data_IF_493786934948
#
_entry.id   IF_493786934948
#
_cell.length_a   1.000
_cell.length_b   1.000
_cell.length_c   1.000
_cell.angle_alpha   90.00
_cell.angle_beta   90.00
_cell.angle_gamma   90.00
#
_symmetry.space_group_name_H-M   'P 1'
#
loop_
_entity.id
_entity.type
_entity.pdbx_description
1 polymer ?
#
# COMPACT_ATOMS: atom_id res chain seq x y z
N UNK A 1 34.59 -19.26 -22.35
CA UNK A 1 33.03 -19.54 -21.09
C UNK A 1 32.86 -19.39 -19.78
N UNK A 2 33.18 -20.89 -19.40
CA UNK A 2 33.72 -21.23 -18.64
C UNK A 2 34.75 -21.58 -17.66
N UNK A 3 35.81 -21.75 -18.52
CA UNK A 3 36.95 -21.45 -17.86
C UNK A 3 37.61 -20.30 -17.44
N UNK A 4 37.01 -19.02 -18.16
CA UNK A 4 36.69 -17.26 -18.38
C UNK A 4 35.82 -16.87 -17.12
N UNK A 5 34.87 -17.55 -16.22
CA UNK A 5 33.86 -17.14 -15.73
C UNK A 5 33.16 -15.89 -15.89
N UNK A 6 32.69 -16.15 -17.25
CA UNK A 6 31.63 -15.01 -18.27
C UNK A 6 30.42 -15.79 -18.50
N UNK A 7 29.39 -15.06 -18.27
CA UNK A 7 28.16 -15.20 -18.36
C UNK A 7 27.94 -13.89 -19.95
N UNK A 8 26.71 -14.91 -20.67
CA UNK A 8 26.08 -13.87 -22.00
C UNK A 8 25.11 -13.20 -21.51
N UNK A 9 24.72 -12.08 -21.96
CA UNK A 9 23.43 -11.08 -21.89
C UNK A 9 22.39 -11.14 -22.89
N UNK A 10 21.80 -11.56 -22.96
CA UNK A 10 21.01 -11.84 -24.11
C UNK A 10 19.69 -11.03 -24.09
N UNK A 11 19.07 -10.83 -25.48
CA UNK A 11 17.59 -10.70 -25.37
C UNK A 11 16.93 -11.45 -25.88
N UNK A 12 15.69 -12.06 -24.88
CA UNK A 12 14.62 -13.34 -25.55
C UNK A 12 13.52 -12.93 -25.47
N UNK A 13 12.93 -13.50 -26.88
CA UNK A 13 11.66 -13.79 -27.53
C UNK A 13 11.03 -14.52 -27.98
N UNK A 14 10.34 -15.18 -27.10
CA UNK A 14 9.73 -17.02 -27.54
C UNK A 14 8.88 -16.84 -28.01
N UNK A 15 7.99 -16.53 -28.79
CA UNK A 15 7.49 -16.01 -30.27
C UNK A 15 6.93 -14.65 -30.92
N UNK A 16 6.72 -14.35 -32.16
CA UNK A 16 5.85 -13.13 -32.49
C UNK A 16 5.11 -12.88 -31.34
N UNK A 17 5.05 -11.41 -30.86
CA UNK A 17 3.95 -10.35 -30.19
C UNK A 17 4.14 -10.81 -29.15
N UNK A 18 5.51 -11.46 -28.53
CA UNK A 18 5.39 -12.16 -26.30
C UNK A 18 6.66 -10.63 -26.27
N UNK A 19 6.47 -10.31 -24.91
CA UNK A 19 7.02 -9.63 -24.48
C UNK A 19 8.99 -9.84 -24.39
N UNK A 20 9.53 -9.05 -25.10
CA UNK A 20 10.98 -9.10 -25.15
C UNK A 20 11.76 -9.47 -23.98
N UNK A 21 12.35 -10.15 -22.90
CA UNK A 21 12.83 -10.36 -22.09
C UNK A 21 14.11 -9.82 -21.96
N UNK A 22 15.03 -9.43 -20.82
CA UNK A 22 16.06 -9.52 -20.73
C UNK A 22 16.84 -10.90 -19.84
N UNK A 23 17.97 -11.80 -20.39
CA UNK A 23 18.44 -13.14 -19.49
C UNK A 23 19.64 -13.31 -19.51
N UNK A 24 19.97 -13.57 -18.51
CA UNK A 24 21.81 -14.36 -18.80
C UNK A 24 21.60 -15.98 -18.74
N UNK A 25 22.59 -16.37 -20.00
CA UNK A 25 22.67 -17.52 -20.62
C UNK A 25 24.12 -17.83 -20.17
N UNK A 26 23.79 -18.81 -18.65
CA UNK A 26 25.08 -19.69 -18.01
C UNK A 26 25.16 -20.71 -18.35
N UNK A 27 26.86 -20.66 -19.14
CA UNK A 27 27.16 -22.55 -19.27
C UNK A 27 27.40 -23.25 -17.99
N UNK A 28 26.61 -24.02 -18.68
CA UNK A 28 26.46 -25.76 -17.61
C UNK A 28 27.25 -26.71 -18.42
N UNK A 29 28.10 -27.38 -17.70
CA UNK A 29 28.74 -28.97 -18.26
C UNK A 29 28.74 -29.87 -17.25
N UNK A 30 27.60 -30.59 -17.34
CA UNK A 30 28.19 -31.79 -17.04
C UNK A 30 28.37 -33.04 -17.55
N UNK A 31 29.02 -33.87 -16.52
CA UNK A 31 29.71 -35.21 -16.88
C UNK A 31 28.72 -36.14 -17.90
N UNK A 32 29.02 -36.40 -19.37
CA UNK A 32 27.92 -37.02 -19.73
C UNK A 32 26.96 -36.77 -20.77
N UNK A 33 26.97 -35.04 -20.97
CA UNK A 33 25.80 -34.60 -21.57
C UNK A 33 26.54 -33.12 -22.30
N UNK A 34 26.06 -33.43 -23.47
CA UNK A 34 26.20 -32.02 -24.36
C UNK A 34 26.23 -30.44 -23.83
N UNK A 35 27.11 -29.79 -24.56
CA UNK A 35 27.34 -28.39 -23.48
C UNK A 35 25.70 -27.59 -23.71
N UNK A 36 25.48 -27.21 -22.30
CA UNK A 36 24.25 -26.81 -22.05
C UNK A 36 24.28 -25.15 -22.00
N UNK A 37 23.19 -24.62 -21.93
CA UNK A 37 23.41 -23.16 -21.12
C UNK A 37 22.09 -23.04 -20.53
N UNK A 38 21.96 -22.44 -19.43
CA UNK A 38 20.78 -22.48 -18.41
C UNK A 38 20.21 -20.84 -18.96
N UNK A 39 19.07 -20.81 -19.40
CA UNK A 39 18.86 -19.23 -19.81
C UNK A 39 17.98 -18.98 -17.92
N UNK A 40 18.72 -17.58 -17.91
CA UNK A 40 18.01 -17.11 -16.74
C UNK A 40 17.47 -15.53 -16.57
N UNK A 41 16.25 -15.21 -16.21
CA UNK A 41 15.52 -14.18 -16.11
C UNK A 41 16.11 -12.95 -15.81
N UNK A 42 16.52 -11.85 -16.20
CA UNK A 42 17.29 -10.50 -15.60
C UNK A 42 16.07 -9.77 -15.22
N UNK A 43 16.07 -9.26 -14.11
CA UNK A 43 14.93 -8.05 -14.18
C UNK A 43 14.96 -6.84 -14.76
N UNK A 44 14.33 -5.97 -14.94
CA UNK A 44 14.81 -4.91 -15.33
C UNK A 44 14.38 -3.66 -14.36
N UNK A 45 15.06 -2.68 -14.84
CA UNK A 45 14.89 -1.53 -13.72
C UNK A 45 14.06 -1.27 -12.92
N UNK A 46 12.66 -1.40 -13.88
CA UNK A 46 11.04 -1.34 -13.15
C UNK A 46 10.96 -2.28 -11.95
N UNK A 47 11.72 -3.74 -11.90
CA UNK A 47 11.16 -4.94 -11.29
C UNK A 47 12.29 -4.69 -9.73
N UNK A 48 13.01 -3.63 -9.89
CA UNK A 48 14.08 -3.35 -8.91
C UNK A 48 13.42 -2.71 -7.44
N UNK A 49 13.49 -3.12 -6.35
CA UNK A 49 12.29 -2.91 -5.08
C UNK A 49 14.01 -1.92 -4.43
N UNK A 50 14.19 -0.18 -4.20
CA UNK A 50 15.25 0.03 -3.79
C UNK A 50 14.55 0.12 -1.94
N UNK A 51 14.63 -0.94 -1.29
CA UNK A 51 14.47 -0.63 0.23
C UNK A 51 15.71 -0.34 1.16
N UNK A 52 15.54 0.33 2.22
CA UNK A 52 16.65 0.92 2.55
C UNK A 52 16.33 0.19 4.10
N UNK A 53 17.28 -0.69 4.69
CA UNK A 53 17.16 -1.58 5.92
C UNK A 53 17.81 -0.89 6.94
N UNK A 54 17.95 -0.64 7.70
CA UNK A 54 19.22 -0.45 8.84
C UNK A 54 20.04 -1.74 9.15
N UNK A 55 21.47 -1.45 9.32
CA UNK A 55 22.00 -2.16 9.27
C UNK A 55 22.07 -2.99 10.65
N UNK A 56 21.92 -4.43 10.74
CA UNK A 56 21.57 -5.27 11.48
C UNK A 56 22.97 -4.99 13.13
N UNK A 57 22.31 -5.12 14.31
CA UNK A 57 23.60 -4.82 15.36
C UNK A 57 24.13 -6.10 15.62
N UNK A 58 25.55 -6.03 16.01
CA UNK A 58 26.47 -7.10 15.99
C UNK A 58 26.28 -8.41 16.98
N UNK A 59 26.19 -9.51 16.73
CA UNK A 59 25.80 -10.44 18.42
C UNK A 59 26.89 -10.86 19.03
N UNK A 60 26.33 -10.89 20.23
CA UNK A 60 27.62 -11.31 21.26
C UNK A 60 28.40 -12.55 21.51
N UNK A 61 29.63 -12.78 21.78
CA UNK A 61 30.17 -14.08 21.47
C UNK A 61 29.32 -15.48 22.04
N UNK A 62 28.83 -15.62 22.82
CA UNK A 62 27.91 -16.28 23.26
C UNK A 62 26.63 -16.31 22.63
N UNK A 63 26.05 -15.56 21.81
CA UNK A 63 25.23 -16.01 20.45
C UNK A 63 25.51 -16.71 19.28
N UNK A 64 26.87 -16.10 19.28
CA UNK A 64 27.28 -16.68 17.79
C UNK A 64 28.03 -17.99 18.44
N UNK A 65 28.22 -18.14 19.37
CA UNK A 65 28.99 -19.48 19.67
C UNK A 65 27.92 -20.88 19.63
N UNK A 66 26.02 -20.35 20.33
CA UNK A 66 25.41 -21.16 20.15
C UNK A 66 24.65 -21.26 18.86
N UNK A 67 24.69 -20.35 18.03
CA UNK A 67 24.24 -20.44 16.65
C UNK A 67 25.07 -21.32 15.87
N UNK A 68 26.50 -21.45 16.11
CA UNK A 68 26.88 -22.51 15.32
C UNK A 68 27.13 -23.48 15.66
N UNK A 69 26.80 -24.18 17.52
CA UNK A 69 26.33 -25.37 17.66
C UNK A 69 24.91 -25.81 17.41
N UNK A 70 23.91 -24.90 16.78
CA UNK A 70 22.71 -25.03 16.08
C UNK A 70 22.51 -25.54 14.48
N UNK A 71 23.87 -24.91 13.99
CA UNK A 71 24.17 -24.90 12.33
C UNK A 71 24.57 -25.90 12.38
N UNK A 72 25.90 -26.55 13.04
CA UNK A 72 26.50 -28.12 13.51
C UNK A 72 25.60 -28.76 13.65
N UNK A 73 24.23 -28.89 14.28
CA UNK A 73 23.43 -29.71 14.69
C UNK A 73 22.41 -29.81 13.74
N UNK A 74 22.05 -29.03 13.11
CA UNK A 74 21.36 -29.02 11.82
C UNK A 74 21.49 -28.80 10.37
N UNK A 75 22.64 -29.61 10.36
CA UNK A 75 23.63 -29.28 8.69
C UNK A 75 23.02 -31.01 8.25
N UNK A 76 22.32 -30.53 7.27
CA UNK A 76 21.58 -31.83 6.41
C UNK A 76 22.24 -32.02 5.27
N UNK A 77 23.36 -31.28 5.07
CA UNK A 77 24.86 -31.49 3.69
C UNK A 77 25.67 -32.09 4.46
N UNK A 78 26.06 -33.49 4.54
CA UNK A 78 27.63 -34.20 5.37
C UNK A 78 28.36 -34.53 4.19
N UNK A 79 28.39 -36.02 4.45
CA UNK A 79 28.91 -37.02 3.48
C UNK A 79 27.94 -37.50 2.62
N UNK A 80 26.80 -37.27 3.23
CA UNK A 80 25.27 -37.52 1.96
C UNK A 80 24.57 -36.28 2.37
N UNK A 81 23.57 -35.99 1.22
CA UNK A 81 22.49 -35.82 1.57
C UNK A 81 21.14 -36.08 2.29
N UNK A 82 21.24 -35.61 3.46
CA UNK A 82 19.84 -36.30 4.31
C UNK A 82 18.31 -35.95 3.72
N UNK A 83 18.53 -34.98 3.59
CA UNK A 83 17.33 -34.43 3.01
C UNK A 83 16.90 -33.92 1.24
N UNK A 84 16.78 -34.12 0.39
CA UNK A 84 16.47 -33.79 -0.99
C UNK A 84 14.81 -33.56 -1.70
N UNK A 85 14.73 -32.06 -1.42
CA UNK A 85 13.59 -31.43 -1.57
C UNK A 85 13.02 -31.72 -3.25
N UNK A 86 14.05 -31.82 -4.09
CA UNK A 86 14.29 -32.04 -5.24
C UNK A 86 13.69 -33.61 -5.82
N UNK A 87 14.06 -34.45 -4.85
CA UNK A 87 13.28 -36.07 -5.03
C UNK A 87 12.01 -36.17 -4.29
N UNK A 88 11.16 -34.76 -3.57
CA UNK A 88 10.40 -34.53 -3.02
C UNK A 88 8.50 -34.68 -4.28
N UNK A 89 8.13 -35.24 -4.12
CA UNK A 89 6.80 -34.97 -4.33
C UNK A 89 5.95 -33.96 -3.95
N UNK A 90 5.37 -33.29 -4.96
CA UNK A 90 4.33 -32.03 -3.99
C UNK A 90 2.76 -33.01 -3.46
N UNK A 91 3.05 -32.80 -2.45
CA UNK A 91 2.08 -33.06 -1.31
C UNK A 91 0.89 -32.63 -1.54
N UNK A 92 0.79 -31.58 -1.92
CA UNK A 92 -0.85 -30.92 -2.54
C UNK A 92 -1.10 -31.81 -3.41
N UNK A 93 -0.41 -32.35 -4.61
CA UNK A 93 -0.74 -33.02 -6.04
C UNK A 93 -1.30 -34.37 -5.08
N UNK A 94 -0.42 -35.25 -4.30
CA UNK A 94 -0.71 -36.51 -3.82
C UNK A 94 -1.69 -36.78 -3.06
N UNK A 95 -1.64 -35.70 -2.21
CA UNK A 95 -3.51 -35.28 -1.31
C UNK A 95 -4.76 -35.27 -2.01
N UNK A 96 -4.89 -34.27 -2.50
CA UNK A 96 -5.72 -33.68 -4.03
C UNK A 96 -5.86 -35.00 -4.79
N UNK A 97 -5.36 -36.22 -5.30
CA UNK A 97 -5.55 -37.13 -6.13
C UNK A 97 -5.86 -38.45 -5.26
N UNK A 98 -5.62 -38.78 -3.80
CA UNK A 98 -5.92 -39.61 -3.16
C UNK A 98 -7.16 -39.59 -2.70
N UNK A 99 -7.53 -38.10 -2.49
CA UNK A 99 -8.77 -38.24 -2.11
C UNK A 99 -9.63 -38.12 -3.29
N UNK A 100 -8.99 -37.45 -4.41
CA UNK A 100 -9.97 -37.86 -5.69
C UNK A 100 -10.68 -39.29 -6.11
N UNK A 101 -9.42 -40.24 -5.85
CA UNK A 101 -9.82 -41.78 -5.69
C UNK A 101 -10.63 -42.39 -4.72
N UNK A 102 -10.29 -41.95 -3.20
CA UNK A 102 -11.90 -42.43 -2.38
C UNK A 102 -13.01 -41.54 -3.06
N UNK A 103 -13.38 -40.00 -3.29
CA UNK A 103 -14.40 -39.83 -3.78
C UNK A 103 -15.22 -40.35 -4.93
N UNK A 104 -13.73 -40.87 -5.79
CA UNK A 104 -14.44 -41.99 -7.41
C UNK A 104 -15.05 -42.98 -6.57
N UNK A 105 -14.71 -43.39 -5.75
CA UNK A 105 -15.40 -44.86 -5.29
C UNK A 105 -16.40 -44.85 -4.32
N UNK A 106 -16.05 -43.75 -2.97
CA UNK A 106 -17.32 -43.34 -2.84
C UNK A 106 -17.95 -41.69 -2.86
N UNK A 107 -18.91 -41.39 -3.34
CA UNK A 107 -19.09 -39.91 -3.05
C UNK A 107 -19.92 -39.50 -2.05
N UNK A 108 -19.79 -39.99 -0.98
CA UNK A 108 -20.17 -39.81 0.44
C UNK A 108 -18.48 -39.56 1.51
N UNK A 109 -17.67 -39.90 0.73
CA UNK A 109 -16.17 -40.09 1.22
C UNK A 109 -16.21 -38.84 1.95
N UNK A 110 -15.78 -38.07 3.48
CA UNK A 110 -15.16 -36.91 3.67
C UNK A 110 -13.63 -36.73 3.55
N UNK A 111 -12.94 -35.45 3.60
CA UNK A 111 -11.83 -35.32 3.51
C UNK A 111 -11.74 -35.60 5.13
N UNK A 112 -10.49 -36.50 5.44
CA UNK A 112 -9.70 -36.80 6.40
C UNK A 112 -8.63 -36.08 6.77
N UNK A 113 -7.74 -35.97 7.86
CA UNK A 113 -6.59 -35.65 7.84
C UNK A 113 -5.44 -36.06 7.21
N UNK A 114 -4.58 -35.80 7.08
CA UNK A 114 -3.66 -36.47 6.29
C UNK A 114 -2.74 -37.67 6.47
N UNK A 115 -2.61 -38.76 5.19
CA UNK A 115 -2.10 -40.31 5.78
C UNK A 115 -0.69 -39.68 6.32
N UNK A 116 -0.42 -40.55 7.38
CA UNK A 116 0.66 -40.62 8.29
C UNK A 116 2.54 -40.68 7.16
N UNK A 117 1.61 -41.10 6.33
CA UNK A 117 2.85 -41.28 5.03
C UNK A 117 3.38 -39.52 4.18
N UNK A 118 2.33 -39.32 4.21
CA UNK A 118 1.81 -37.84 3.79
C UNK A 118 2.37 -36.97 4.75
N UNK A 119 2.55 -36.69 5.83
CA UNK A 119 2.77 -36.06 6.68
C UNK A 119 4.20 -36.09 7.12
N UNK A 120 4.82 -37.69 6.89
CA UNK A 120 5.89 -37.76 6.92
C UNK A 120 7.03 -37.46 6.18
N UNK A 121 6.57 -36.79 4.70
CA UNK A 121 7.28 -36.24 3.94
C UNK A 121 7.31 -34.39 4.35
N UNK A 122 6.93 -34.05 5.20
CA UNK A 122 7.09 -32.76 5.69
C UNK A 122 7.81 -32.77 6.60
N UNK A 123 8.14 -33.52 7.20
CA UNK A 123 9.17 -33.62 8.58
C UNK A 123 10.40 -34.31 8.33
N UNK A 124 11.35 -33.43 9.25
CA UNK A 124 12.65 -33.94 9.13
C UNK A 124 13.41 -34.64 9.63
N UNK A 125 14.40 -35.06 8.82
CA UNK A 125 15.09 -36.47 8.46
C UNK A 125 15.31 -36.66 10.76
N UNK A 126 14.56 -38.33 10.84
CA UNK A 126 15.20 -38.93 12.11
C UNK A 126 16.05 -38.55 12.75
N UNK A 127 17.09 -38.98 12.15
CA UNK A 127 18.44 -38.34 12.34
C UNK A 127 19.16 -36.92 12.69
N UNK A 128 18.63 -36.04 11.86
CA UNK A 128 18.64 -34.75 12.48
C UNK A 128 17.79 -34.53 13.58
N UNK A 129 16.73 -34.93 13.66
CA UNK A 129 15.49 -34.82 14.64
C UNK A 129 16.24 -35.28 16.13
N UNK A 130 17.29 -36.17 15.82
CA UNK A 130 18.19 -36.86 17.15
C UNK A 130 19.17 -36.09 17.50
N UNK A 131 19.95 -35.48 16.47
CA UNK A 131 21.05 -34.80 16.57
C UNK A 131 20.48 -33.15 16.90
N UNK A 132 19.53 -32.46 16.66
CA UNK A 132 19.35 -31.75 17.57
C UNK A 132 19.08 -31.56 19.00
N UNK A 133 18.32 -33.08 19.09
CA UNK A 133 17.86 -33.20 20.33
C UNK A 133 19.10 -33.73 21.13
N UNK A 134 20.02 -33.95 20.69
CA UNK A 134 21.52 -34.17 21.66
C UNK A 134 21.71 -32.68 21.98
N UNK A 135 22.15 -31.61 20.47
CA UNK A 135 22.67 -30.85 20.71
C UNK A 135 22.27 -29.80 21.24
N UNK A 136 20.36 -29.72 21.69
CA UNK A 136 19.90 -28.96 22.44
C UNK A 136 18.80 -30.16 22.77
N UNK A 137 19.32 -30.31 24.56
CA UNK A 137 17.72 -30.91 25.35
C UNK A 137 17.15 -30.07 25.58
N UNK A 138 16.01 -30.62 25.73
CA UNK A 138 14.65 -29.59 26.14
C UNK A 138 14.80 -28.47 27.05
N UNK A 139 15.32 -28.83 28.22
CA UNK A 139 15.82 -28.03 29.34
C UNK A 139 16.98 -26.72 28.80
N UNK A 140 17.11 -26.57 27.86
CA UNK A 140 17.92 -25.52 27.24
C UNK A 140 17.46 -24.88 25.95
N UNK A 141 16.07 -25.46 25.99
CA UNK A 141 15.21 -24.30 25.18
C UNK A 141 14.77 -23.16 25.54
N UNK A 142 14.83 -23.47 27.12
CA UNK A 142 14.92 -22.22 28.00
C UNK A 142 16.10 -20.98 27.59
N UNK A 143 17.06 -21.39 27.70
CA UNK A 143 18.23 -20.36 26.98
C UNK A 143 18.02 -20.22 26.02
N UNK A 144 17.39 -20.24 24.90
CA UNK A 144 17.54 -19.72 24.00
C UNK A 144 16.76 -18.55 24.34
N UNK A 145 15.28 -18.22 24.67
CA UNK A 145 14.48 -17.84 25.31
C UNK A 145 15.42 -16.32 25.77
N UNK A 146 16.31 -16.60 26.65
CA UNK A 146 16.87 -15.72 27.68
C UNK A 146 18.26 -14.93 27.16
N UNK A 147 18.85 -16.08 26.21
CA UNK A 147 19.88 -15.31 25.86
C UNK A 147 19.94 -14.22 25.01
N UNK A 148 18.32 -14.53 24.02
CA UNK A 148 18.15 -14.06 22.79
C UNK A 148 17.37 -12.62 23.29
N UNK A 149 16.77 -12.86 24.47
CA UNK A 149 15.68 -11.83 25.16
C UNK A 149 14.30 -11.84 24.33
N UNK A 150 13.95 -12.87 24.06
CA UNK A 150 12.91 -12.74 23.13
C UNK A 150 11.34 -13.30 24.42
N UNK A 151 10.98 -11.85 24.16
CA UNK A 151 9.20 -11.73 24.60
C UNK A 151 8.09 -11.48 23.57
N UNK A 152 7.28 -12.66 24.13
CA UNK A 152 6.23 -12.89 23.44
C UNK A 152 4.84 -11.31 23.59
N UNK A 153 5.41 -10.89 22.43
CA UNK A 153 4.15 -9.77 22.46
C UNK A 153 2.90 -10.45 21.65
N UNK A 154 2.12 -10.30 23.16
CA UNK A 154 0.23 -10.31 22.67
C UNK A 154 -0.01 -9.08 21.96
N UNK A 155 -0.20 -9.02 20.56
CA UNK A 155 -1.09 -8.67 19.61
C UNK A 155 -2.66 -9.08 20.66
N UNK A 156 -3.19 -8.12 20.94
CA UNK A 156 -4.84 -7.74 21.22
C UNK A 156 -5.31 -8.48 20.36
N UNK A 157 -6.17 -9.56 20.66
CA UNK A 157 -7.38 -10.41 20.00
C UNK A 157 -8.00 -9.57 19.88
N UNK A 158 -8.01 -8.21 19.26
CA UNK A 158 -9.45 -7.49 18.80
C UNK A 158 -9.92 -8.05 17.18
N UNK A 159 -10.22 -9.40 16.91
CA UNK A 159 -11.41 -9.81 15.99
C UNK A 159 -11.68 -11.56 17.07
N UNK A 160 -12.63 -11.07 17.17
CA UNK A 160 -13.28 -12.55 17.39
C UNK A 160 -12.76 -13.40 15.88
N UNK A 161 -12.55 -14.64 16.48
CA UNK A 161 -12.54 -15.67 15.31
C UNK A 161 -13.45 -15.42 14.54
N UNK A 162 -13.44 -14.79 12.74
CA UNK A 162 -14.71 -14.80 11.89
C UNK A 162 -15.10 -16.11 11.71
N UNK A 163 -16.25 -16.21 12.32
CA UNK A 163 -17.24 -17.72 12.62
C UNK A 163 -17.55 -17.85 11.01
N UNK A 164 -16.93 -18.76 10.51
CA UNK A 164 -17.16 -19.07 8.96
C UNK A 164 -18.56 -19.58 8.93
N UNK A 165 -19.52 -19.10 7.89
CA UNK A 165 -20.68 -19.72 7.52
C UNK A 165 -20.87 -21.28 7.87
N UNK A 166 -20.02 -22.17 7.38
CA UNK A 166 -19.51 -23.64 7.26
C UNK A 166 -20.11 -23.72 9.00
N UNK A 167 -19.14 -23.26 9.69
CA UNK A 167 -19.24 -23.68 10.94
C UNK A 167 -20.26 -23.26 12.08
N UNK A 168 -20.88 -21.85 11.52
CA UNK A 168 -22.44 -21.90 12.04
C UNK A 168 -23.33 -22.99 11.72
N UNK A 169 -23.58 -23.42 10.30
CA UNK A 169 -24.42 -23.91 9.79
C UNK A 169 -24.43 -25.55 10.57
N UNK A 170 -23.05 -25.87 10.37
CA UNK A 170 -22.84 -27.20 11.35
C UNK A 170 -23.24 -27.15 12.65
N UNK A 171 -23.09 -26.29 13.72
CA UNK A 171 -23.36 -26.07 15.11
C UNK A 171 -25.21 -26.09 15.19
N UNK A 172 -25.81 -25.48 14.08
CA UNK A 172 -27.24 -25.36 14.10
C UNK A 172 -27.49 -27.17 13.66
N UNK A 173 -26.90 -28.10 12.80
CA UNK A 173 -27.50 -28.77 12.21
C UNK A 173 -27.20 -30.01 13.83
N UNK A 174 -25.73 -29.97 14.35
CA UNK A 174 -25.37 -30.85 15.67
C UNK A 174 -26.92 -30.51 16.89
N UNK A 175 -27.28 -29.10 16.24
CA UNK A 175 -28.33 -28.57 17.65
C UNK A 175 -29.81 -29.01 16.97
N UNK A 176 -29.84 -29.13 15.81
CA UNK A 176 -31.22 -29.03 15.47
C UNK A 176 -31.37 -30.82 15.08
N UNK A 177 -30.24 -31.57 15.37
CA UNK A 177 -30.16 -33.55 15.14
C UNK A 177 -31.49 -33.84 15.98
N UNK A 178 -31.59 -33.21 17.12
CA UNK A 178 -32.80 -33.86 18.13
C UNK A 178 -34.49 -33.68 17.19
N UNK A 179 -34.20 -32.68 15.92
CA UNK A 179 -35.39 -32.16 15.33
C UNK A 179 -35.79 -32.35 14.28
N UNK A 180 -36.33 -33.24 13.31
CA UNK A 180 -36.48 -33.52 11.92
C UNK A 180 -36.82 -32.46 10.92
N UNK A 181 -36.23 -31.67 10.73
CA UNK A 181 -36.55 -30.57 10.09
C UNK A 181 -35.64 -29.89 9.44
N UNK A 182 -35.86 -29.60 7.97
CA UNK A 182 -35.13 -28.66 7.17
C UNK A 182 -34.06 -27.48 7.94
N UNK A 183 -32.90 -27.35 8.14
CA UNK A 183 -32.77 -26.11 8.77
C UNK A 183 -32.62 -24.83 7.47
N UNK A 184 -33.63 -24.17 7.92
CA UNK A 184 -33.62 -22.72 7.39
C UNK A 184 -32.56 -22.00 6.65
N UNK A 185 -31.76 -21.85 5.66
CA UNK A 185 -30.41 -21.24 5.84
C UNK A 185 -31.07 -19.74 5.89
N UNK A 186 -31.68 -19.18 5.51
CA UNK A 186 -32.03 -17.58 5.57
C UNK A 186 -32.03 -17.27 7.10
N UNK A 187 -32.72 -18.14 7.71
CA UNK A 187 -32.23 -17.73 9.39
C UNK A 187 -31.14 -17.60 9.80
N UNK A 188 -30.03 -18.05 9.56
CA UNK A 188 -29.28 -18.18 10.03
C UNK A 188 -28.43 -16.43 10.22
N UNK A 189 -28.44 -15.86 11.04
CA UNK A 189 -27.75 -14.26 11.77
C UNK A 189 -26.56 -15.01 11.76
N UNK A 190 -25.19 -14.78 10.63
CA UNK A 190 -24.54 -13.92 11.16
C UNK A 190 -24.45 -13.11 10.89
N UNK A 191 -23.43 -12.70 12.40
CA UNK A 191 -23.54 -11.11 12.71
C UNK A 191 -22.57 -10.26 11.19
N UNK A 192 -23.29 -9.58 10.59
CA UNK A 192 -22.65 -8.78 9.33
C UNK A 192 -22.65 -7.68 10.60
N UNK A 193 -21.66 -7.09 10.18
CA UNK A 193 -21.16 -6.04 10.92
C UNK A 193 -22.03 -4.42 10.10
N UNK A 194 -23.24 -4.07 10.40
CA UNK A 194 -23.76 -2.99 10.14
C UNK A 194 -23.92 -1.82 11.20
N UNK A 195 -22.90 -1.20 11.38
CA UNK A 195 -22.95 -0.18 12.14
C UNK A 195 -24.27 1.05 11.76
N UNK A 196 -25.19 0.67 12.56
CA UNK A 196 -26.18 2.19 12.76
C UNK A 196 -26.89 1.93 14.71
N UNK A 197 -26.74 2.62 15.42
CA UNK A 197 -26.99 2.79 16.59
C UNK A 197 -28.24 4.37 16.69
N UNK A 198 -29.34 3.85 16.38
CA UNK A 198 -30.36 5.35 16.72
C UNK A 198 -30.08 5.68 18.00
N UNK A 199 -30.57 6.84 18.57
CA UNK A 199 -30.68 7.50 19.69
C UNK A 199 -31.84 7.51 20.29
N UNK A 200 -31.98 7.27 21.25
CA UNK A 200 -33.58 8.13 21.80
C UNK A 200 -33.09 8.58 23.38
N UNK A 201 -33.14 9.58 23.98
CA UNK A 201 -33.35 9.97 25.23
C UNK A 201 -34.22 10.49 25.99
N UNK A 202 -34.03 10.70 27.25
CA UNK A 202 -34.98 11.60 28.26
C UNK A 202 -34.25 11.32 29.62
N UNK A 203 -33.35 12.28 30.38
CA UNK A 203 -33.76 13.19 31.68
C UNK A 203 -33.29 12.25 33.14
N UNK A 204 -32.10 12.15 33.87
CA UNK A 204 -31.98 13.37 34.26
C UNK A 204 -33.02 12.98 36.20
N UNK A 205 -31.78 12.91 36.89
CA UNK A 205 -31.00 13.67 37.70
C UNK A 205 -30.63 13.31 39.32
N UNK A 206 -29.20 12.76 39.29
CA UNK A 206 -28.18 13.23 40.41
C UNK A 206 -26.42 12.67 40.28
N UNK A 207 -25.99 13.88 40.64
CA UNK A 207 -24.69 12.99 40.39
C UNK A 207 -23.80 13.37 41.84
N UNK A 208 -22.82 13.41 42.81
CA UNK A 208 -21.40 12.91 41.73
C UNK A 208 -20.92 11.61 42.23
N UNK A 209 -19.76 10.94 41.60
CA UNK A 209 -18.37 10.74 42.15
C UNK A 209 -18.47 9.13 42.12
N UNK A 210 -17.00 8.59 41.37
CA UNK A 210 -16.87 7.76 40.83
C UNK A 210 -16.99 6.38 40.18
N UNK A 211 -16.13 6.52 38.98
CA UNK A 211 -15.76 5.08 38.17
C UNK A 211 -16.53 5.32 37.11
N UNK A 212 -16.16 5.86 35.72
CA UNK A 212 -16.82 5.56 34.37
C UNK A 212 -15.43 5.34 33.37
N UNK A 213 -14.63 4.05 33.12
CA UNK A 213 -15.47 3.67 32.19
C UNK A 213 -15.59 4.16 30.78
N UNK A 214 -14.74 4.76 29.89
CA UNK A 214 -14.67 4.95 28.70
C UNK A 214 -14.12 3.68 27.71
N UNK A 215 -15.15 3.75 26.78
CA UNK A 215 -15.37 2.33 25.72
C UNK A 215 -13.84 3.01 24.38
N UNK A 216 -13.34 2.12 24.59
CA UNK A 216 -12.11 2.04 23.28
C UNK A 216 -13.02 2.06 21.84
N UNK A 217 -12.41 3.06 21.15
CA UNK A 217 -11.74 3.44 19.70
C UNK A 217 -10.42 3.72 19.70
N UNK A 218 -9.85 2.54 19.64
CA UNK A 218 -7.82 2.46 19.09
C UNK A 218 -7.23 3.52 18.97
N UNK A 219 -7.13 4.53 19.47
CA UNK A 219 -5.92 5.79 19.38
C UNK A 219 -4.24 4.92 20.27
N UNK A 220 -3.76 4.54 18.99
CA UNK A 220 -2.01 4.18 19.74
C UNK A 220 -1.64 5.44 20.21
N UNK A 221 -1.55 5.42 21.78
CA UNK A 221 -0.99 6.57 22.60
C UNK A 221 0.39 5.82 22.61
N UNK A 222 1.54 6.75 21.78
CA UNK A 222 2.99 6.35 22.09
C UNK A 222 3.47 7.96 22.22
N UNK A 223 3.45 7.64 23.93
CA UNK A 223 4.41 9.01 24.28
C UNK A 223 5.30 8.58 25.10
N UNK A 224 6.66 7.88 24.51
CA UNK A 224 7.56 8.60 25.06
C UNK A 224 8.86 8.30 24.33
N UNK A 225 9.95 9.50 24.21
CA UNK A 225 10.70 9.67 23.50
C UNK A 225 10.96 9.83 22.27
N UNK A 226 10.39 10.73 21.48
CA UNK A 226 10.88 11.35 19.55
C UNK A 226 12.28 11.00 19.91
N UNK A 227 12.57 10.01 19.03
CA UNK A 227 14.07 10.12 18.48
C UNK A 227 13.51 10.50 16.94
N UNK A 228 14.59 11.44 16.08
CA UNK A 228 14.08 12.23 14.98
C UNK A 228 13.94 11.14 14.10
N UNK A 229 13.08 10.63 13.71
CA UNK A 229 12.70 9.53 12.73
C UNK A 229 12.25 10.80 11.25
N UNK A 230 12.24 10.43 10.04
CA UNK A 230 11.69 10.25 8.96
C UNK A 230 10.31 10.66 8.52
N UNK A 231 10.50 12.19 7.43
CA UNK A 231 9.43 12.67 7.91
C UNK A 231 7.91 11.73 7.42
N UNK A 232 7.07 12.19 7.93
CA UNK A 232 5.81 10.59 7.07
C UNK A 232 5.58 11.32 5.80
N UNK A 233 5.42 9.70 5.10
CA UNK A 233 5.26 10.08 3.64
C UNK A 233 4.09 9.94 3.35
N UNK A 234 3.65 10.85 3.09
CA UNK A 234 1.96 11.22 2.29
C UNK A 234 1.63 10.44 1.45
N UNK A 235 0.73 9.77 1.35
CA UNK A 235 0.31 8.93 0.52
C UNK A 235 -1.38 8.95 0.02
N UNK A 236 -1.58 9.06 -1.01
CA UNK A 236 -3.13 9.16 -2.01
C UNK A 236 -3.14 8.36 -2.57
N UNK A 237 -4.19 7.14 -2.16
CA UNK A 237 -4.60 5.71 -3.54
C UNK A 237 -5.33 6.01 -4.31
N UNK A 238 -5.66 5.56 -5.49
CA UNK A 238 -6.65 5.12 -6.04
C UNK A 238 -7.83 4.75 -5.87
N UNK A 239 -7.96 4.10 -5.06
CA UNK A 239 -9.37 3.15 -4.81
C UNK A 239 -10.47 4.33 -3.95
N UNK A 240 -9.47 4.71 -2.96
CA UNK A 240 -10.44 5.90 -2.46
C UNK A 240 -9.83 7.35 -2.03
N UNK A 241 -9.36 7.91 -2.78
CA UNK A 241 -8.69 9.71 -2.90
C UNK A 241 -8.99 10.45 -1.96
N UNK A 242 -10.48 10.67 -2.11
CA UNK A 242 -11.21 11.57 -1.61
C UNK A 242 -10.92 11.16 0.36
N UNK A 243 -11.11 10.44 0.42
CA UNK A 243 -11.27 9.67 2.05
C UNK A 243 -9.89 9.65 2.43
N UNK A 244 -8.98 9.61 1.49
CA UNK A 244 -7.34 9.50 1.86
C UNK A 244 -6.91 10.96 2.26
N UNK A 245 -7.08 11.75 1.40
CA UNK A 245 -7.05 13.05 1.62
C UNK A 245 -7.64 13.81 2.65
N UNK A 246 -8.81 13.58 3.04
CA UNK A 246 -9.38 14.06 4.58
C UNK A 246 -8.75 14.04 5.35
N UNK A 247 -8.30 12.18 5.52
CA UNK A 247 -7.26 12.34 6.46
C UNK A 247 -6.05 13.25 6.92
N UNK A 248 -5.61 13.36 5.77
CA UNK A 248 -4.00 13.96 5.64
C UNK A 248 -4.12 15.25 6.22
N UNK A 249 -5.46 15.78 5.70
CA UNK A 249 -5.99 17.39 6.14
C UNK A 249 -6.55 17.27 7.46
N UNK A 250 -6.80 16.12 7.90
CA UNK A 250 -7.10 16.01 9.96
C UNK A 250 -5.82 15.99 10.46
N UNK A 251 -4.69 15.24 10.05
CA UNK A 251 -3.52 15.26 10.52
C UNK A 251 -2.76 16.86 10.64
N UNK A 252 -2.80 17.72 10.92
CA UNK A 252 -2.51 19.38 10.61
C UNK A 252 -1.11 19.00 10.83
N UNK A 253 -0.28 18.16 11.29
CA UNK A 253 1.26 17.89 11.87
C UNK A 253 1.83 16.63 12.51
N UNK A 254 2.05 15.98 12.21
CA UNK A 254 2.40 14.65 12.46
C UNK A 254 4.12 14.92 12.21
N UNK A 255 4.49 15.35 13.47
CA UNK A 255 6.21 15.40 13.87
C UNK A 255 6.65 16.38 13.52
N UNK A 256 5.86 17.49 13.97
CA UNK A 256 6.39 19.25 13.28
C UNK A 256 6.54 19.26 11.72
N UNK A 257 6.25 18.78 10.81
CA UNK A 257 6.10 18.27 9.32
C UNK A 257 5.20 19.03 9.05
N UNK A 258 5.02 19.75 7.90
CA UNK A 258 3.69 20.30 6.85
C UNK A 258 3.21 18.91 6.00
N UNK A 259 2.49 18.23 6.53
CA UNK A 259 1.88 16.84 5.39
C UNK A 259 0.57 17.78 4.96
N UNK A 260 0.11 18.76 4.59
CA UNK A 260 -0.89 19.09 3.79
C UNK A 260 -0.72 19.73 2.38
N UNK A 261 0.65 20.14 2.12
CA UNK A 261 1.48 20.28 1.22
C UNK A 261 1.40 19.55 0.38
N UNK A 262 2.68 18.45 0.55
CA UNK A 262 2.68 17.32 0.19
C UNK A 262 0.96 16.17 -0.12
N UNK A 263 -0.08 16.57 0.40
CA UNK A 263 -1.50 15.90 0.10
C UNK A 263 -1.78 16.73 -0.96
N UNK A 264 -1.33 17.95 -1.24
CA UNK A 264 -2.66 18.87 -2.28
C UNK A 264 -1.59 18.48 -3.36
N UNK A 265 -0.22 18.27 -3.14
CA UNK A 265 0.34 18.31 -4.91
C UNK A 265 0.01 16.83 -5.06
N UNK A 266 -0.30 15.53 -4.18
CA UNK A 266 -0.36 13.86 -5.14
C UNK A 266 -1.69 13.89 -4.99
N UNK A 267 -2.61 15.13 -4.71
CA UNK A 267 -4.33 14.44 -4.81
C UNK A 267 -4.10 15.54 -6.41
N UNK A 268 -3.06 16.68 -6.98
CA UNK A 268 -3.25 16.50 -7.79
C UNK A 268 -2.67 15.96 -8.87
N UNK A 269 -1.74 15.12 -8.69
CA UNK A 269 -1.30 13.77 -9.62
C UNK A 269 -2.44 12.84 -9.67
N UNK A 270 -2.98 12.79 -8.79
CA UNK A 270 -4.26 12.01 -8.91
C UNK A 270 -4.98 12.09 -9.64
N UNK A 271 -5.78 13.55 -9.73
CA UNK A 271 -7.05 14.49 -10.67
C UNK A 271 -6.48 14.16 -12.02
N UNK A 272 -5.02 14.81 -12.23
CA UNK A 272 -4.52 14.39 -13.89
C UNK A 272 -4.34 12.93 -14.14
N UNK A 273 -4.03 11.85 -13.40
CA UNK A 273 -3.87 10.57 -13.66
C UNK A 273 -5.30 10.21 -14.19
N UNK A 274 -6.25 10.50 -13.53
CA UNK A 274 -7.85 9.99 -13.93
C UNK A 274 -8.36 10.76 -15.12
N UNK A 275 -7.78 11.85 -15.26
CA UNK A 275 -8.19 12.80 -16.56
C UNK A 275 -7.60 11.95 -17.76
N UNK A 276 -6.81 11.30 -17.59
CA UNK A 276 -5.52 10.84 -18.58
C UNK A 276 -6.00 9.15 -19.45
N UNK A 277 -6.65 8.49 -17.78
CA UNK A 277 -6.73 7.25 -18.02
C UNK A 277 -8.70 6.91 -18.76
N UNK A 278 -9.50 7.88 -18.82
CA UNK A 278 -10.35 7.86 -19.32
C UNK A 278 -11.54 8.17 -18.55
N UNK A 279 -12.55 8.63 -19.79
CA UNK A 279 -13.98 10.05 -19.28
C UNK A 279 -14.60 9.14 -18.03
N UNK A 280 -14.68 7.31 -18.11
CA UNK A 280 -15.10 6.90 -17.12
C UNK A 280 -14.87 6.91 -15.50
N UNK A 281 -12.64 8.02 -15.36
CA UNK A 281 -12.66 8.14 -13.80
C UNK A 281 -12.96 9.59 -14.29
N UNK A 282 -13.69 10.40 -14.89
CA UNK A 282 -14.07 11.62 -14.63
C UNK A 282 -14.92 12.41 -13.33
N UNK A 283 -15.81 11.44 -13.40
CA UNK A 283 -16.64 11.49 -12.04
C UNK A 283 -16.51 11.19 -11.26
N UNK A 284 -14.85 10.53 -11.03
CA UNK A 284 -14.06 10.66 -9.64
C UNK A 284 -13.09 12.00 -9.59
N UNK A 285 -12.58 11.92 -11.21
CA UNK A 285 -11.80 13.34 -10.87
C UNK A 285 -12.20 14.72 -10.28
N UNK A 286 -13.29 15.19 -10.69
CA UNK A 286 -14.25 15.64 -10.01
C UNK A 286 -14.88 15.76 -8.55
N UNK A 287 -14.76 15.27 -8.11
CA UNK A 287 -15.34 14.47 -6.70
C UNK A 287 -13.82 14.99 -5.76
N UNK A 288 -13.10 14.61 -6.94
CA UNK A 288 -11.65 14.69 -5.92
C UNK A 288 -11.25 16.06 -6.04
N UNK A 289 -11.54 16.73 -7.08
CA UNK A 289 -11.12 18.11 -7.30
C UNK A 289 -12.23 19.20 -6.58
N UNK A 290 -13.76 18.69 -5.99
CA UNK A 290 -14.21 18.92 -5.01
C UNK A 290 -13.90 19.15 -3.63
N UNK A 291 -13.21 18.17 -3.39
CA UNK A 291 -12.84 17.56 -1.95
C UNK A 291 -11.45 17.96 -1.73
N UNK A 292 -10.73 18.49 -2.99
CA UNK A 292 -9.48 19.21 -2.92
C UNK A 292 -9.45 21.12 -2.60
N UNK A 293 -10.89 21.57 -3.44
CA UNK A 293 -11.15 22.70 -3.14
C UNK A 293 -11.68 23.28 -1.39
N UNK A 294 -12.24 22.13 -1.35
CA UNK A 294 -12.97 22.10 0.28
C UNK A 294 -11.62 21.98 1.50
N UNK A 295 -10.62 20.93 0.80
CA UNK A 295 -9.68 21.37 1.64
C UNK A 295 -8.84 22.49 1.52
N UNK A 296 -8.44 23.06 0.63
CA UNK A 296 -7.80 24.20 0.40
C UNK A 296 -8.27 25.45 0.93
N UNK A 297 -9.66 25.54 0.89
CA UNK A 297 -10.60 26.51 1.51
C UNK A 297 -10.43 26.38 2.87
N UNK A 298 -10.35 25.26 3.43
CA UNK A 298 -10.60 25.09 5.52
C UNK A 298 -9.06 25.73 5.74
N UNK A 299 -7.86 25.06 4.45
CA UNK A 299 -6.95 25.43 5.71
C UNK A 299 -5.91 26.62 4.94
N UNK A 300 -7.06 27.32 4.09
CA UNK A 300 -6.59 28.62 3.73
C UNK A 300 -5.22 28.48 2.91
N UNK A 301 -4.98 27.65 2.22
CA UNK A 301 -3.69 27.03 1.46
C UNK A 301 -3.97 27.72 -0.15
N UNK A 302 -3.13 28.39 -0.49
CA UNK A 302 -3.68 28.92 -2.35
C UNK A 302 -3.07 27.63 -3.26
N UNK A 303 -2.53 26.93 -3.30
CA UNK A 303 -2.28 25.87 -4.09
C UNK A 303 -3.45 25.10 -5.03
N UNK A 304 -4.96 25.30 -4.68
CA UNK A 304 -5.98 24.75 -5.85
C UNK A 304 -6.30 25.97 -6.56
N UNK A 305 -6.15 27.10 -6.65
CA UNK A 305 -6.02 28.44 -7.80
C UNK A 305 -4.93 28.30 -8.85
N UNK A 306 -3.63 28.18 -8.11
CA UNK A 306 -2.76 28.00 -8.97
C UNK A 306 -2.91 26.22 -10.28
N UNK A 307 -3.39 25.30 -9.22
CA UNK A 307 -3.44 23.78 -9.85
C UNK A 307 -4.53 24.23 -10.82
N UNK A 308 -5.92 24.88 -10.63
CA UNK A 308 -6.84 24.73 -11.79
C UNK A 308 -6.31 25.96 -12.84
N UNK A 309 -5.98 27.03 -12.66
CA UNK A 309 -4.94 27.39 -13.39
C UNK A 309 -4.25 26.90 -14.64
N UNK A 310 -3.09 26.04 -13.94
CA UNK A 310 -2.10 25.35 -14.31
C UNK A 310 -2.72 24.14 -15.18
N UNK A 311 -4.35 23.17 -15.20
CA UNK A 311 -5.13 22.59 -15.61
C UNK A 311 -5.72 23.26 -16.72
N UNK A 312 -6.06 24.39 -17.14
CA UNK A 312 -6.36 25.23 -18.19
C UNK A 312 -5.27 25.34 -18.94
N UNK A 313 -4.56 25.61 -18.46
CA UNK A 313 -3.02 25.95 -19.58
C UNK A 313 -2.25 25.10 -20.27
N UNK A 314 -2.40 23.66 -19.67
CA UNK A 314 -1.73 22.54 -20.35
C UNK A 314 -2.60 21.55 -20.52
N UNK A 315 -3.44 21.26 -21.16
CA UNK A 315 -4.82 20.44 -22.01
C UNK A 315 -4.38 19.73 -22.38
N UNK A 316 -4.08 18.35 -22.32
CA UNK A 316 -4.33 17.73 -23.17
C UNK A 316 -5.54 17.37 -23.67
N UNK A 317 -6.05 16.35 -24.87
CA UNK A 317 -7.03 16.03 -25.50
C UNK A 317 -8.29 15.70 -24.35
N UNK A 318 -7.69 14.86 -23.94
CA UNK A 318 -8.27 14.11 -22.71
C UNK A 318 -8.87 15.04 -21.75
N UNK A 319 -7.54 15.52 -21.07
CA UNK A 319 -7.58 16.97 -19.93
C UNK A 319 -9.19 17.90 -20.01
N UNK A 320 -8.87 18.34 -21.57
CA UNK A 320 -10.01 19.24 -22.03
C UNK A 320 -11.58 18.57 -21.98
N UNK A 321 -11.63 17.66 -21.61
CA UNK A 321 -13.03 17.00 -21.81
C UNK A 321 -13.69 16.91 -20.07
N UNK A 322 -12.76 16.53 -19.66
CA UNK A 322 -13.10 17.04 -18.14
C UNK A 322 -13.39 18.49 -17.50
N UNK A 323 -11.98 19.03 -18.49
CA UNK A 323 -12.17 20.39 -18.30
C UNK A 323 -13.80 21.32 -19.00
N UNK A 324 -14.26 20.83 -19.56
CA UNK A 324 -15.86 21.22 -20.04
C UNK A 324 -16.77 20.76 -19.18
N UNK A 325 -16.19 19.73 -18.43
CA UNK A 325 -17.46 19.32 -17.25
C UNK A 325 -16.99 20.32 -16.31
N UNK A 326 -15.70 20.65 -15.71
CA UNK A 326 -15.60 21.33 -14.87
C UNK A 326 -16.17 22.67 -15.35
N UNK A 327 -16.30 23.21 -16.32
CA UNK A 327 -16.64 24.75 -16.38
C UNK A 327 -18.19 24.45 -16.20
N UNK A 328 -19.09 23.54 -16.56
CA UNK A 328 -20.46 22.79 -16.06
C UNK A 328 -20.99 23.15 -14.35
N UNK A 329 -19.74 22.42 -13.53
CA UNK A 329 -19.67 23.07 -11.91
C UNK A 329 -19.78 24.26 -11.89
N UNK A 330 -20.98 24.67 -11.37
CA UNK A 330 -20.12 26.29 -10.60
C UNK A 330 -19.45 26.38 -9.29
N UNK A 331 -19.10 25.16 -8.97
CA UNK A 331 -18.64 24.86 -7.54
C UNK A 331 -17.29 24.12 -7.97
N UNK A 332 -17.03 24.41 -8.81
CA UNK A 332 -15.40 23.85 -9.25
C UNK A 332 -14.40 24.85 -9.69
N UNK A 333 -14.82 26.36 -9.22
CA UNK A 333 -14.70 27.45 -9.65
C UNK A 333 -13.55 28.31 -8.64
N UNK A 334 -12.40 29.46 -9.30
CA UNK A 334 -11.30 29.40 -8.69
C UNK A 334 -11.86 29.57 -7.43
N UNK A 335 -11.29 29.81 -6.00
CA UNK A 335 -11.35 29.93 -4.66
C UNK A 335 -11.20 31.65 -4.69
N UNK A 336 -12.36 32.24 -4.15
CA UNK A 336 -12.28 34.06 -3.89
C UNK A 336 -11.79 34.24 -2.50
N UNK A 337 -11.71 35.45 -2.59
CA UNK A 337 -12.15 36.62 -1.69
C UNK A 337 -12.80 36.32 -0.12
N UNK A 338 -13.84 36.32 -1.10
CA UNK A 338 -15.29 36.19 0.04
C UNK A 338 -15.42 34.82 0.66
N UNK A 339 -14.51 33.83 0.06
CA UNK A 339 -13.97 32.14 0.62
C UNK A 339 -12.98 32.41 2.09
N UNK A 340 -12.20 32.91 1.25
CA UNK A 340 -10.27 32.81 1.81
C UNK A 340 -9.65 34.14 2.15
N UNK A 341 -9.59 34.69 3.29
CA UNK A 341 -8.63 35.77 3.32
C UNK A 341 -7.25 36.37 2.63
N UNK A 342 -6.68 34.84 2.32
CA UNK A 342 -5.41 35.46 1.55
C UNK A 342 -5.88 35.18 0.18
N UNK A 343 -7.04 34.85 -0.59
CA UNK A 343 -7.18 34.46 -2.02
C UNK A 343 -7.24 36.14 -2.53
N UNK A 344 -6.97 36.34 -3.28
CA UNK A 344 -6.70 38.07 -4.15
C UNK A 344 -7.65 37.65 -5.62
N UNK A 345 -8.30 36.66 -5.30
CA UNK A 345 -9.68 36.30 -6.62
C UNK A 345 -10.98 36.87 -6.33
N UNK A 346 -11.06 37.72 -7.18
CA UNK A 346 -12.45 38.26 -6.95
C UNK A 346 -13.56 37.50 -7.72
N UNK A 347 -14.90 37.36 -6.68
CA UNK A 347 -16.12 36.30 -8.14
C UNK A 347 -16.35 36.93 -8.80
N UNK A 348 -16.05 37.80 -9.64
CA UNK A 348 -16.06 38.46 -10.87
C UNK A 348 -14.94 37.27 -11.65
N UNK A 349 -13.89 37.45 -11.11
CA UNK A 349 -12.78 37.26 -11.87
C UNK A 349 -12.98 35.59 -12.52
N UNK A 350 -13.50 34.66 -10.84
CA UNK A 350 -13.92 33.56 -10.83
C UNK A 350 -14.71 33.13 -11.89
N UNK A 351 -15.66 34.07 -11.67
CA UNK A 351 -16.66 33.45 -13.35
C UNK A 351 -16.29 34.04 -14.41
N UNK A 352 -15.45 35.20 -14.62
CA UNK A 352 -14.61 35.27 -16.14
C UNK A 352 -13.85 34.33 -16.56
N UNK A 353 -13.13 33.47 -15.49
CA UNK A 353 -12.18 32.28 -15.58
C UNK A 353 -13.05 31.09 -16.16
N UNK A 354 -14.05 30.81 -15.59
CA UNK A 354 -14.86 29.96 -16.04
C UNK A 354 -15.54 30.13 -17.85
N UNK A 355 -15.77 31.31 -18.00
CA UNK A 355 -16.35 31.97 -19.10
C UNK A 355 -14.99 31.62 -20.07
N UNK A 356 -14.25 31.88 -20.06
CA UNK A 356 -12.87 31.64 -20.97
C UNK A 356 -12.48 32.78 -21.03
N UNK A 357 -13.12 34.15 -20.65
CA UNK A 357 -12.49 35.37 -20.80
C UNK A 357 -11.17 35.41 -19.49
N UNK A 358 -9.99 35.36 -19.94
CA UNK A 358 -9.16 36.12 -18.66
C UNK A 358 -9.07 37.67 -18.61
N UNK A 359 -9.06 38.31 -17.51
CA UNK A 359 -8.46 39.83 -17.40
C UNK A 359 -7.42 38.69 -15.91
N UNK A 360 -6.04 39.78 -16.57
CA UNK A 360 -5.22 39.78 -15.69
C UNK A 360 -4.93 40.29 -14.54
N UNK A 361 -4.66 40.20 -13.72
CA UNK A 361 -4.42 40.46 -11.83
C UNK A 361 -3.00 41.44 -11.89
N UNK A 362 -3.52 42.24 -12.89
CA UNK A 362 -2.47 43.48 -12.40
C UNK A 362 -3.28 45.10 -12.68
N UNK A 363 -4.64 45.06 -12.93
CA UNK A 363 -5.38 46.61 -12.84
C UNK A 363 -6.30 47.08 -11.96
N UNK A 364 -6.05 46.17 -11.02
CA UNK A 364 -6.96 46.92 -9.75
C UNK A 364 -7.33 47.38 -8.81
N UNK A 365 -5.68 47.71 -8.06
CA UNK A 365 -4.51 48.15 -7.23
C UNK A 365 -3.82 49.63 -7.67
N UNK A 366 -3.82 49.84 -9.03
CA UNK A 366 -3.80 51.49 -9.27
C UNK A 366 -4.75 52.40 -9.24
N UNK A 367 -6.16 52.27 -8.69
CA UNK A 367 -6.98 52.88 -8.07
C UNK A 367 -7.05 53.87 -6.26
N UNK A 368 -5.92 54.19 -6.24
CA UNK A 368 -5.79 55.07 -5.25
C UNK A 368 -4.12 55.63 -4.46
N UNK A 369 -4.05 56.62 -5.24
CA UNK A 369 -2.89 57.66 -4.75
C UNK A 369 -2.57 58.33 -6.19
N UNK A 370 -2.97 59.50 -6.05
CA UNK A 370 -2.40 60.83 -6.14
C UNK A 370 -1.10 61.07 -7.14
N UNK A 371 -1.17 61.85 -8.34
CA UNK A 371 -0.72 62.80 -9.46
C UNK A 371 0.76 62.92 -9.13
N UNK A 372 1.62 62.47 -10.31
CA UNK A 372 2.45 63.53 -10.91
C UNK A 372 3.05 63.11 -12.34
N UNK A 373 2.94 63.83 -13.02
CA UNK A 373 3.81 64.00 -14.46
C UNK A 373 4.63 62.97 -15.10
N UNK A 374 4.33 63.32 -16.88
CA UNK A 374 4.84 62.34 -17.82
C UNK A 374 6.44 61.89 -18.09
N UNK A 375 6.76 60.93 -18.50
CA UNK A 375 7.96 60.75 -19.31
C UNK A 375 7.99 59.30 -19.91
N UNK A 376 8.39 59.08 -21.32
CA UNK A 376 9.69 58.84 -22.13
C UNK A 376 8.97 56.79 -21.96
N UNK A 377 8.24 56.25 -23.01
CA UNK A 377 8.79 54.82 -22.80
C UNK A 377 9.82 54.14 -23.45
N UNK A 378 10.02 53.49 -22.29
CA UNK A 378 11.30 52.35 -22.95
C UNK A 378 11.11 51.53 -24.23
N UNK A 379 11.63 51.77 -25.24
CA UNK A 379 11.36 50.97 -26.82
C UNK A 379 12.59 49.92 -25.75
N UNK A 380 11.72 48.16 -26.24
CA UNK A 380 12.52 47.19 -25.85
C UNK A 380 13.43 47.35 -27.34
N UNK A 381 15.16 46.41 -26.88
CA UNK A 381 16.11 46.50 -27.40
C UNK A 381 15.74 45.17 -28.14
N UNK A 382 16.23 45.34 -29.75
CA UNK A 382 16.00 44.78 -31.06
C UNK A 382 17.36 43.14 -30.42
N UNK A 383 16.34 42.29 -31.06
CA UNK A 383 17.85 40.72 -31.19
C UNK A 383 18.99 41.25 -31.50
N UNK A 384 19.25 42.00 -32.66
CA UNK A 384 20.20 42.41 -32.90
C UNK A 384 21.64 43.34 -32.16
N UNK A 385 20.91 43.84 -30.98
CA UNK A 385 21.54 44.03 -30.13
C UNK A 385 21.63 43.76 -28.73
N UNK A 386 21.27 42.24 -28.66
CA UNK A 386 22.02 41.28 -27.75
C UNK A 386 22.63 40.53 -27.88
N UNK A 387 22.82 40.66 -29.39
CA UNK A 387 24.00 39.52 -30.33
C UNK A 387 25.75 40.12 -30.28
N UNK A 388 25.96 41.41 -30.18
CA UNK A 388 26.56 41.89 -30.12
C UNK A 388 27.17 42.73 -28.96
N UNK A 389 26.51 41.97 -27.81
CA UNK A 389 27.03 41.76 -26.30
C UNK A 389 28.10 40.83 -25.82
N UNK A 390 27.66 39.39 -27.01
CA UNK A 390 28.59 38.37 -26.27
C UNK A 390 29.75 37.99 -27.12
N UNK A 391 30.35 39.17 -27.87
CA UNK A 391 31.51 39.01 -28.49
C UNK A 391 32.09 40.44 -27.76
#
# INVERSE_FOLDING_TARGET
>A
MQSEQRVLIARYCFRKDSQPRMVALIPKKEPGCSAQMILHYLPFMEDIREWTCASLPEPSGDQKAFANTLVDAMTLTGERELLRPEDTNNPSLARFYDFLGQRALDPGAKLLAAAPDQSQILEPPEEAQQALAKALPENERNKVKTLFGLEKVEKSAGRERKRFWREAIAEKTKNSAALIGEVDTKKIKVDAYTGAKKSEEKDEDKAPLRAVKGEDSQGQDDSMAVAVGVPPRVHIGSVHPERDFERWLNERRTGGVDVVAPAIEQMCDVILRFAEEGEEFHGKALACLATLRRGCVREAESGYNEFLRRLRLRLTRRQGMLWERVCQDTGLGLITDTEVVTSTVTSVEAKAFLEGKDVSPSATAAASATATAPGVPATALSERELEAMIE
#
